data_IF_900822331805
#
_entry.id   IF_900822331805
#
_cell.length_a   1.000
_cell.length_b   1.000
_cell.length_c   1.000
_cell.angle_alpha   90.00
_cell.angle_beta   90.00
_cell.angle_gamma   90.00
#
_symmetry.space_group_name_H-M   'P 1'
#
loop_
_entity.id
_entity.type
_entity.pdbx_description
1 polymer ?
#
# COMPACT_ATOMS: atom_id res chain seq x y z
N UNK A 1 5.01 -9.71 -11.97
CA UNK A 1 5.66 -8.29 -10.88
C UNK A 1 5.89 -7.30 -11.62
N UNK A 2 5.48 -6.63 -10.96
CA UNK A 2 5.21 -5.39 -11.46
C UNK A 2 6.84 -3.87 -11.04
N UNK A 3 8.16 -4.60 -10.53
CA UNK A 3 9.37 -3.88 -10.15
C UNK A 3 9.14 -3.39 -8.72
N UNK A 4 8.32 -3.65 -7.77
CA UNK A 4 8.37 -2.63 -6.68
C UNK A 4 9.50 -2.99 -5.54
N UNK A 5 9.88 -4.32 -5.81
CA UNK A 5 11.39 -4.05 -5.31
C UNK A 5 12.85 -3.24 -5.77
N UNK A 6 13.11 -2.80 -7.29
CA UNK A 6 13.32 -1.66 -7.89
C UNK A 6 13.15 -0.52 -7.39
N UNK A 7 12.04 -0.08 -7.08
CA UNK A 7 11.72 0.97 -6.42
C UNK A 7 12.04 1.22 -5.13
N UNK A 8 11.83 0.11 -4.05
CA UNK A 8 12.51 0.45 -2.84
C UNK A 8 13.78 0.33 -2.78
N UNK A 9 14.65 -0.10 -3.83
CA UNK A 9 16.31 -0.11 -4.08
C UNK A 9 16.30 1.73 -4.51
N UNK A 10 15.59 1.62 -5.26
CA UNK A 10 15.90 3.36 -5.64
C UNK A 10 15.32 4.27 -4.58
N UNK A 11 14.55 4.27 -4.45
CA UNK A 11 13.94 4.84 -2.46
C UNK A 11 15.10 4.88 -1.69
N UNK A 12 15.96 3.62 -1.32
CA UNK A 12 17.07 3.29 -0.60
C UNK A 12 17.87 5.26 -1.06
N UNK A 13 18.55 5.03 -2.35
CA UNK A 13 19.27 5.62 -3.29
C UNK A 13 19.26 7.18 -2.87
N UNK A 14 17.69 8.01 -2.05
CA UNK A 14 17.66 8.81 -2.32
C UNK A 14 18.04 9.53 -0.94
N UNK A 15 18.61 8.92 -0.30
CA UNK A 15 18.82 9.60 0.96
C UNK A 15 17.84 9.92 2.45
N UNK A 16 17.06 9.82 2.50
CA UNK A 16 16.12 9.86 3.26
C UNK A 16 16.19 9.64 4.34
N UNK A 17 16.00 10.02 5.52
CA UNK A 17 15.97 9.68 6.48
C UNK A 17 14.74 8.67 6.94
N UNK A 18 15.64 7.92 8.02
CA UNK A 18 14.71 6.51 8.20
C UNK A 18 12.87 7.06 8.82
N UNK A 19 13.61 7.89 9.59
CA UNK A 19 12.07 8.62 10.04
C UNK A 19 10.86 9.10 9.53
N UNK A 20 11.17 9.62 8.15
CA UNK A 20 10.51 10.26 7.04
C UNK A 20 8.97 9.33 6.86
N UNK A 21 8.03 9.95 6.23
CA UNK A 21 7.15 8.95 6.14
C UNK A 21 6.90 8.10 4.77
N UNK A 22 7.63 8.79 3.88
CA UNK A 22 7.65 7.38 2.79
C UNK A 22 8.39 6.54 3.33
N UNK A 23 8.85 6.46 3.97
CA UNK A 23 9.99 5.05 4.25
C UNK A 23 9.21 4.43 5.42
N UNK A 24 7.86 4.37 5.88
CA UNK A 24 7.10 4.06 6.74
C UNK A 24 5.76 3.55 5.65
N UNK A 25 5.83 3.90 5.08
CA UNK A 25 4.87 2.80 3.98
C UNK A 25 4.59 1.57 3.94
N UNK A 26 3.61 0.87 4.32
CA UNK A 26 3.42 -0.64 4.02
C UNK A 26 4.24 -1.51 2.76
N UNK A 27 5.08 -2.08 2.95
CA UNK A 27 6.47 -2.72 1.97
C UNK A 27 7.31 -2.74 1.51
N UNK A 28 7.47 -1.14 1.90
CA UNK A 28 9.04 -0.28 2.15
C UNK A 28 9.71 -0.79 3.21
N UNK A 29 10.08 -0.91 4.31
CA UNK A 29 10.63 -1.28 5.27
C UNK A 29 10.84 -2.93 5.00
N UNK A 30 9.85 -3.88 4.42
CA UNK A 30 9.83 -5.39 4.30
C UNK A 30 10.75 -5.55 3.11
N UNK A 31 10.73 -4.65 2.02
CA UNK A 31 11.42 -4.77 1.07
C UNK A 31 13.22 -4.46 0.83
N UNK A 32 13.02 -3.63 1.77
CA UNK A 32 14.85 -2.90 1.88
C UNK A 32 15.13 -3.85 3.40
N UNK A 33 14.18 -4.54 4.28
CA UNK A 33 15.27 -5.36 5.09
C UNK A 33 15.73 -6.62 4.06
N UNK A 34 15.16 -7.12 3.35
CA UNK A 34 15.09 -8.14 2.33
C UNK A 34 16.76 -7.78 1.06
N UNK A 35 16.72 -6.50 0.69
CA UNK A 35 17.91 -5.84 -0.30
C UNK A 35 18.98 -5.97 0.89
N UNK A 36 18.86 -5.69 2.28
CA UNK A 36 20.13 -5.51 3.03
C UNK A 36 20.76 -6.59 3.66
N UNK A 37 19.96 -7.99 2.96
CA UNK A 37 20.99 -9.13 2.97
C UNK A 37 19.86 -10.03 4.34
N UNK A 38 18.72 -9.34 4.86
CA UNK A 38 17.76 -10.20 5.93
C UNK A 38 17.33 -10.92 5.40
N UNK A 39 15.90 -11.05 5.35
CA UNK A 39 15.21 -12.22 5.54
C UNK A 39 15.12 -12.67 3.70
N UNK A 40 14.26 -13.66 3.38
CA UNK A 40 14.21 -13.93 1.92
C UNK A 40 13.19 -13.42 1.49
N UNK A 41 12.65 -13.48 0.41
CA UNK A 41 11.95 -12.66 -0.40
C UNK A 41 10.37 -12.78 -0.14
N UNK A 42 10.07 -14.27 0.12
CA UNK A 42 9.01 -14.98 -0.25
C UNK A 42 8.80 -14.05 1.70
N UNK A 43 9.83 -14.72 2.84
CA UNK A 43 9.53 -14.27 4.26
C UNK A 43 9.01 -12.46 4.12
N UNK A 44 10.19 -11.47 3.40
CA UNK A 44 9.55 -10.52 3.13
C UNK A 44 8.28 -9.94 2.52
N UNK A 45 7.77 -10.51 1.50
CA UNK A 45 6.51 -10.66 0.99
C UNK A 45 5.65 -11.01 1.68
N UNK A 46 5.53 -11.72 2.60
CA UNK A 46 4.98 -12.34 4.13
C UNK A 46 4.27 -11.36 4.96
N UNK A 47 5.28 -10.67 4.98
CA UNK A 47 5.78 -9.42 6.10
C UNK A 47 4.87 -8.19 5.54
N UNK A 48 5.27 -7.95 4.12
CA UNK A 48 4.44 -6.75 3.30
C UNK A 48 3.28 -7.01 3.31
N UNK A 49 2.69 -7.81 3.33
CA UNK A 49 1.06 -8.56 2.89
C UNK A 49 0.32 -8.60 4.43
N UNK A 50 1.20 -8.66 5.63
CA UNK A 50 0.73 -8.74 6.97
C UNK A 50 0.77 -6.98 7.28
N UNK A 51 1.57 -6.39 7.34
CA UNK A 51 1.59 -4.80 7.01
C UNK A 51 0.44 -4.23 6.45
N UNK A 52 0.29 -4.78 5.17
CA UNK A 52 -0.83 -4.00 4.76
C UNK A 52 -2.32 -4.31 5.17
N UNK A 53 -2.56 -5.43 5.55
CA UNK A 53 -4.01 -5.96 5.92
C UNK A 53 -3.79 -4.96 7.32
N UNK A 54 -2.79 -4.91 8.25
CA UNK A 54 -3.08 -4.12 9.21
C UNK A 54 -3.32 -2.95 9.48
N UNK A 55 -2.71 -2.40 8.05
CA UNK A 55 -3.15 -1.14 7.57
C UNK A 55 -4.28 -0.53 7.23
N UNK A 56 -4.50 -1.97 6.32
CA UNK A 56 -6.15 -1.13 5.81
C UNK A 56 -7.05 -1.44 6.80
N UNK A 57 -6.97 -2.22 7.63
CA UNK A 57 -7.94 -2.52 9.54
C UNK A 57 -7.70 -1.35 9.79
N UNK A 58 -6.50 -0.75 10.35
CA UNK A 58 -6.79 0.85 10.62
C UNK A 58 -7.59 1.89 10.16
N UNK A 59 -7.55 1.82 8.71
CA UNK A 59 -7.73 2.64 7.92
C UNK A 59 -9.47 2.50 7.73
N UNK A 60 -9.69 1.32 7.71
CA UNK A 60 -11.73 0.64 7.98
C UNK A 60 -12.48 1.10 9.33
N UNK A 61 -11.21 0.92 10.45
CA UNK A 61 -11.65 1.40 11.79
C UNK A 61 -11.59 2.81 11.85
N UNK A 62 -10.85 3.87 11.45
CA UNK A 62 -10.85 5.21 11.20
C UNK A 62 -11.89 6.01 10.50
N UNK A 63 -12.10 5.05 9.42
CA UNK A 63 -13.30 5.56 8.38
C UNK A 63 -14.62 5.41 9.33
N UNK A 64 -14.90 4.27 9.86
CA UNK A 64 -16.19 3.90 10.35
C UNK A 64 -16.36 4.91 11.49
N UNK A 65 -15.38 5.37 12.20
CA UNK A 65 -15.24 6.52 13.37
C UNK A 65 -15.45 7.55 13.07
N UNK A 66 -15.12 7.93 12.15
CA UNK A 66 -14.80 9.27 11.08
C UNK A 66 -15.24 9.47 10.32
N UNK A 67 -15.67 9.22 10.15
CA UNK A 67 -16.71 9.07 8.14
C UNK A 67 -18.34 8.72 8.36
N UNK A 68 -18.96 8.73 9.29
CA UNK A 68 -19.91 8.43 9.54
C UNK A 68 -21.23 7.98 8.38
N UNK A 69 -21.36 9.85 8.01
CA UNK A 69 -22.03 9.91 7.15
C UNK A 69 -21.45 10.13 5.38
N UNK A 70 -20.23 9.18 5.32
CA UNK A 70 -20.56 8.99 3.89
C UNK A 70 -21.16 7.59 3.23
N UNK A 71 -20.86 7.98 2.05
CA UNK A 71 -21.67 6.66 1.27
C UNK A 71 -20.52 6.02 0.68
N UNK A 72 -20.88 4.47 1.59
CA UNK A 72 -19.59 3.73 0.76
C UNK A 72 -19.84 3.30 -1.16
N UNK A 73 -19.35 3.83 -1.36
CA UNK A 73 -19.02 3.09 -2.90
C UNK A 73 -18.80 1.18 -2.68
N UNK A 74 -19.98 0.98 -3.40
CA UNK A 74 -19.74 -0.34 -4.03
C UNK A 74 -18.69 -0.83 -4.84
N UNK A 75 -17.87 -1.54 -3.87
CA UNK A 75 -16.56 -1.97 -4.46
C UNK A 75 -16.72 -3.22 -4.93
N UNK A 76 -17.14 -3.90 -6.22
CA UNK A 76 -17.61 -4.95 -6.64
C UNK A 76 -16.03 -6.31 -6.36
N UNK A 77 -16.84 -7.50 -6.00
CA UNK A 77 -16.11 -8.90 -5.93
C UNK A 77 -14.42 -8.59 -6.41
N UNK A 78 -13.77 -9.28 -5.80
CA UNK A 78 -12.47 -9.30 -6.07
C UNK A 78 -12.30 -10.10 -7.52
N UNK A 79 -11.90 -9.10 -8.66
CA UNK A 79 -11.85 -10.05 -10.14
C UNK A 79 -12.27 -9.48 -11.17
N UNK A 80 -13.26 -8.71 -11.00
CA UNK A 80 -13.47 -7.70 -12.04
C UNK A 80 -12.67 -6.28 -12.44
N UNK A 81 -11.78 -6.54 -12.83
CA UNK A 81 -10.66 -5.59 -12.92
C UNK A 81 -11.09 -4.31 -13.96
N UNK A 82 -12.27 -4.77 -14.90
CA UNK A 82 -12.71 -3.64 -15.52
C UNK A 82 -13.78 -3.12 -15.30
N UNK A 83 -14.41 -3.18 -14.16
CA UNK A 83 -14.85 -2.27 -12.99
C UNK A 83 -14.16 -1.29 -12.45
N UNK A 84 -12.61 -2.23 -11.83
CA UNK A 84 -11.83 -0.89 -10.83
C UNK A 84 -11.45 0.20 -12.09
N UNK A 85 -11.17 -0.15 -13.26
CA UNK A 85 -10.71 0.73 -14.30
C UNK A 85 -11.76 2.05 -14.39
N UNK A 86 -13.04 1.64 -14.40
CA UNK A 86 -14.30 2.11 -14.25
C UNK A 86 -14.58 3.22 -13.13
N UNK A 87 -14.36 2.33 -11.60
CA UNK A 87 -14.42 3.40 -10.82
C UNK A 87 -13.12 4.28 -10.36
N UNK A 88 -11.86 3.84 -11.15
CA UNK A 88 -10.71 4.39 -11.13
C UNK A 88 -10.99 6.05 -11.98
N UNK A 89 -12.00 6.27 -13.21
CA UNK A 89 -12.27 7.23 -13.72
C UNK A 89 -13.09 8.07 -13.70
N UNK A 90 -13.91 7.89 -12.19
CA UNK A 90 -14.87 8.04 -11.66
C UNK A 90 -14.14 9.20 -10.12
N UNK A 91 -13.13 8.44 -9.71
CA UNK A 91 -12.42 8.80 -8.48
C UNK A 91 -11.33 10.07 -8.89
N UNK A 92 -10.70 9.71 -9.88
CA UNK A 92 -9.46 10.65 -10.35
C UNK A 92 -10.04 12.05 -10.49
N UNK A 93 -10.98 12.07 -11.10
CA UNK A 93 -11.59 13.91 -11.46
C UNK A 93 -11.75 14.62 -10.58
N UNK A 94 -12.26 13.78 -9.20
CA UNK A 94 -12.35 14.62 -7.58
C UNK A 94 -10.91 14.42 -6.81
N UNK A 95 -10.51 14.09 -7.56
CA UNK A 95 -8.92 14.56 -6.89
C UNK A 95 -8.05 15.28 -7.70
N UNK A 96 -7.89 16.59 -7.36
CA UNK A 96 -7.37 17.54 -8.14
C UNK A 96 -5.85 17.45 -7.82
#
# INVERSE_FOLDING_TARGET
EAGALAEAARLGEHGLEPAEPAMSAPGVPEQKAHLAGGPTLEAAVAEAQTATRRFAKRQMTWFRNRMRDWTPLAVPAPGDAQQMESIAAKIFPLIR
#
